data_IF_164624266260
#
_entry.id   IF_164624266260
#
_cell.length_a   1.000
_cell.length_b   1.000
_cell.length_c   1.000
_cell.angle_alpha   90.00
_cell.angle_beta   90.00
_cell.angle_gamma   90.00
#
_symmetry.space_group_name_H-M   'P 1'
#
loop_
_entity.id
_entity.type
_entity.pdbx_description
1 polymer ?
#
# COMPACT_ATOMS: atom_id res chain seq x y z
N UNK A 1 42.33 21.02 -6.23
CA UNK A 1 42.16 19.32 -7.00
C UNK A 1 40.61 19.39 -6.43
N UNK A 2 40.54 18.67 -8.05
CA UNK A 2 38.56 18.29 -8.61
C UNK A 2 38.25 16.92 -8.24
N UNK A 3 37.29 17.27 -7.00
CA UNK A 3 36.89 15.50 -5.91
C UNK A 3 35.81 15.42 -7.08
N UNK A 4 36.22 14.44 -7.77
CA UNK A 4 34.94 14.07 -8.98
C UNK A 4 33.46 13.69 -8.02
N UNK A 5 32.52 14.30 -7.89
CA UNK A 5 31.23 13.38 -7.92
C UNK A 5 31.13 12.34 -8.44
N UNK A 6 31.21 11.02 -7.74
CA UNK A 6 30.74 9.93 -8.41
C UNK A 6 29.14 9.77 -8.08
N UNK A 7 28.92 9.61 -9.56
CA UNK A 7 27.61 9.38 -9.65
C UNK A 7 26.68 7.97 -8.91
N UNK A 8 26.32 8.20 -7.45
CA UNK A 8 25.67 6.77 -6.86
C UNK A 8 25.68 6.78 -5.18
N UNK A 9 25.21 8.28 -5.14
CA UNK A 9 24.52 8.80 -3.13
C UNK A 9 23.94 8.10 -3.02
N UNK A 10 23.49 6.11 -2.71
CA UNK A 10 22.38 5.64 -2.36
C UNK A 10 22.08 6.05 -0.82
N UNK A 11 21.10 7.61 -0.78
CA UNK A 11 20.48 7.54 0.16
C UNK A 11 19.53 6.62 0.81
N UNK A 12 20.15 6.83 2.60
CA UNK A 12 18.94 5.75 3.45
C UNK A 12 17.62 6.09 3.04
N UNK A 13 17.71 7.50 3.60
CA UNK A 13 15.79 7.97 3.88
C UNK A 13 15.56 8.79 2.52
N UNK A 14 14.41 8.53 1.80
CA UNK A 14 14.08 9.53 1.43
C UNK A 14 12.57 10.21 2.08
N UNK A 15 12.49 11.64 2.53
CA UNK A 15 11.87 12.56 3.11
C UNK A 15 10.58 13.39 2.48
N UNK A 16 9.61 11.90 1.72
CA UNK A 16 8.30 12.58 1.32
C UNK A 16 7.49 13.31 2.15
N UNK A 17 6.09 13.56 1.67
CA UNK A 17 5.15 14.23 2.27
C UNK A 17 5.23 15.95 2.33
N UNK A 18 4.35 16.21 3.09
CA UNK A 18 3.86 17.65 2.90
C UNK A 18 4.68 18.84 2.83
N UNK A 19 4.76 19.52 1.33
CA UNK A 19 5.81 20.44 1.50
C UNK A 19 5.24 22.01 1.69
N UNK A 20 5.05 23.09 1.01
CA UNK A 20 4.96 24.09 1.19
C UNK A 20 3.38 24.33 1.97
N UNK A 21 2.87 25.01 2.99
CA UNK A 21 3.81 25.80 4.40
C UNK A 21 4.73 25.47 4.43
N UNK A 22 4.87 23.87 4.81
CA UNK A 22 5.37 23.32 6.00
C UNK A 22 7.28 23.22 5.95
N UNK A 23 7.87 23.32 7.16
CA UNK A 23 9.37 23.38 7.29
C UNK A 23 9.83 22.24 7.85
N UNK A 24 9.09 21.07 8.42
CA UNK A 24 9.67 20.45 9.06
C UNK A 24 10.54 19.36 8.43
N UNK A 25 10.97 19.51 7.35
CA UNK A 25 11.89 18.40 7.18
C UNK A 25 13.27 19.87 7.30
N UNK A 26 12.91 21.12 7.37
CA UNK A 26 14.75 21.84 8.05
C UNK A 26 14.61 21.87 9.33
N UNK A 27 13.30 22.11 9.75
CA UNK A 27 13.22 22.43 11.13
C UNK A 27 13.57 21.60 12.16
N UNK A 28 13.22 20.25 12.07
CA UNK A 28 13.12 18.68 12.78
C UNK A 28 14.19 17.61 12.13
N UNK A 29 13.40 17.11 10.74
CA UNK A 29 13.78 15.97 10.36
C UNK A 29 15.05 16.05 9.76
N UNK A 30 15.75 16.69 9.12
CA UNK A 30 17.37 17.16 8.63
C UNK A 30 18.19 17.20 10.00
N UNK A 31 18.38 17.82 10.95
CA UNK A 31 19.06 18.30 11.57
C UNK A 31 19.30 16.89 12.53
N UNK A 32 18.32 16.18 13.04
CA UNK A 32 17.97 14.83 13.90
C UNK A 32 18.84 13.79 12.59
N UNK A 33 18.55 13.96 11.76
CA UNK A 33 19.27 12.51 10.94
C UNK A 33 20.70 12.77 10.75
N UNK A 34 21.16 14.26 10.39
CA UNK A 34 22.50 14.56 10.22
C UNK A 34 23.36 14.50 11.65
N UNK A 35 22.86 14.09 12.44
CA UNK A 35 23.45 14.24 14.03
C UNK A 35 23.49 13.00 14.28
N UNK A 36 22.74 11.97 13.53
CA UNK A 36 22.53 10.12 13.66
C UNK A 36 24.05 10.05 12.53
N UNK A 37 23.73 11.10 11.61
CA UNK A 37 25.08 10.29 10.57
C UNK A 37 24.22 9.81 9.64
N UNK A 38 23.14 9.90 9.46
CA UNK A 38 22.05 9.71 8.91
C UNK A 38 21.32 9.95 7.70
N UNK A 39 22.11 9.54 6.34
CA UNK A 39 21.96 9.73 4.46
C UNK A 39 20.40 9.88 4.28
N UNK A 40 20.21 11.43 3.44
CA UNK A 40 18.82 11.01 3.11
C UNK A 40 18.75 11.67 1.58
N UNK A 41 17.81 11.81 1.11
CA UNK A 41 17.38 12.79 -0.01
C UNK A 41 16.05 13.33 0.26
N UNK A 42 16.21 14.59 0.03
CA UNK A 42 14.89 15.88 0.51
C UNK A 42 14.71 16.17 -0.83
N UNK A 43 13.60 15.73 -1.59
CA UNK A 43 13.02 16.13 -2.68
C UNK A 43 12.35 17.37 -2.76
N UNK A 44 12.36 18.42 -2.02
CA UNK A 44 12.16 19.73 -1.56
C UNK A 44 13.23 20.78 -2.22
N UNK A 45 13.29 21.02 -3.46
CA UNK A 45 14.08 22.35 -4.01
C UNK A 45 13.58 23.98 -3.91
N UNK A 46 14.23 24.41 -4.43
CA UNK A 46 13.83 25.69 -4.26
C UNK A 46 13.64 26.71 -5.81
N UNK A 47 13.93 25.52 -7.25
CA UNK A 47 13.26 25.68 -8.11
C UNK A 47 13.41 24.51 -9.20
N UNK A 48 12.02 24.06 -9.13
CA UNK A 48 11.32 22.85 -9.62
C UNK A 48 11.92 22.73 -11.75
N UNK A 49 11.85 21.53 -11.64
CA UNK A 49 12.91 21.42 -13.46
C UNK A 49 11.84 19.78 -13.28
N UNK A 50 11.46 19.80 -14.82
CA UNK A 50 10.83 18.66 -15.22
C UNK A 50 12.15 17.27 -15.06
N UNK A 51 13.51 17.62 -15.23
CA UNK A 51 14.37 16.54 -14.85
C UNK A 51 14.59 15.71 -13.46
N UNK A 52 14.01 16.44 -12.42
CA UNK A 52 13.53 16.30 -11.17
C UNK A 52 12.86 14.75 -10.79
N UNK A 53 11.59 15.06 -11.71
CA UNK A 53 10.57 13.87 -11.31
C UNK A 53 11.62 12.48 -11.42
N UNK A 54 12.43 12.05 -12.68
CA UNK A 54 13.19 10.84 -12.33
C UNK A 54 13.89 10.47 -11.53
N UNK A 55 14.57 12.21 -11.39
CA UNK A 55 15.68 11.66 -9.91
C UNK A 55 15.13 11.19 -8.65
N UNK A 56 13.91 11.85 -8.49
CA UNK A 56 12.62 11.75 -7.61
C UNK A 56 12.35 9.92 -7.21
N UNK A 57 12.24 9.70 -8.38
CA UNK A 57 11.13 8.79 -8.62
C UNK A 57 12.50 7.51 -7.93
N UNK A 58 14.02 7.40 -8.65
CA UNK A 58 14.87 7.08 -8.59
C UNK A 58 15.24 6.94 -7.37
N UNK A 59 15.39 8.07 -6.22
CA UNK A 59 15.46 8.33 -4.84
C UNK A 59 14.68 7.18 -4.08
N UNK A 60 13.29 7.52 -4.46
CA UNK A 60 12.12 6.91 -3.73
C UNK A 60 12.60 5.18 -4.04
N UNK A 61 12.96 4.63 -5.13
CA UNK A 61 13.03 3.11 -5.57
C UNK A 61 14.48 2.82 -4.79
N UNK A 62 15.37 3.80 -4.35
CA UNK A 62 16.63 3.00 -3.76
C UNK A 62 16.73 3.79 -2.36
N UNK A 63 16.04 4.53 -2.22
CA UNK A 63 16.27 4.28 -0.64
C UNK A 63 15.71 3.33 0.43
N UNK A 64 16.36 3.19 1.38
CA UNK A 64 15.65 2.22 2.30
C UNK A 64 14.69 2.44 3.18
N UNK A 65 14.47 3.37 3.65
CA UNK A 65 12.96 3.79 4.70
C UNK A 65 12.84 5.20 3.69
N UNK A 66 11.23 5.01 2.95
CA UNK A 66 10.11 5.96 2.72
C UNK A 66 9.79 6.62 4.27
N UNK A 67 10.20 7.77 4.64
CA UNK A 67 9.50 8.58 5.61
C UNK A 67 8.71 10.04 5.01
N UNK A 68 7.96 9.30 5.49
CA UNK A 68 6.74 10.62 5.38
C UNK A 68 5.91 11.54 6.38
N UNK A 69 5.34 12.50 6.15
CA UNK A 69 4.95 13.71 7.14
C UNK A 69 3.90 13.86 6.24
N UNK A 70 2.48 13.51 7.23
CA UNK A 70 1.42 13.82 6.41
C UNK A 70 0.93 15.56 7.31
N UNK A 71 1.39 16.74 7.46
CA UNK A 71 0.83 17.81 8.00
C UNK A 71 -0.35 18.21 7.91
N UNK A 72 -1.32 18.74 8.89
CA UNK A 72 -2.29 19.62 8.60
C UNK A 72 -2.68 20.92 8.13
N UNK A 73 -1.57 21.41 7.76
CA UNK A 73 -1.61 22.47 6.69
C UNK A 73 -1.83 22.88 5.47
N UNK A 74 -1.53 21.53 4.94
CA UNK A 74 -1.79 21.23 3.55
C UNK A 74 -3.24 20.07 3.37
N UNK A 75 -3.70 19.69 1.81
CA UNK A 75 -4.98 18.88 1.87
C UNK A 75 -4.18 17.33 1.44
N UNK A 76 -2.96 17.26 1.55
CA UNK A 76 -1.55 15.90 1.23
C UNK A 76 -2.63 15.16 0.31
N UNK A 77 -3.09 15.40 -0.34
CA UNK A 77 -3.44 14.47 -1.96
C UNK A 77 -2.94 13.21 -2.22
N UNK A 78 -2.00 14.20 -2.80
CA UNK A 78 -0.62 13.29 -3.33
C UNK A 78 -0.25 12.95 -2.16
N UNK A 79 0.54 13.37 -0.75
CA UNK A 79 1.28 12.17 -0.20
C UNK A 79 0.28 11.17 0.48
N UNK A 80 -0.66 11.57 0.75
CA UNK A 80 -1.72 10.61 0.98
C UNK A 80 -1.59 9.31 -0.04
N UNK A 81 -1.76 9.51 -1.33
CA UNK A 81 -1.87 8.82 -2.39
C UNK A 81 -0.50 7.67 -2.36
N UNK A 82 0.60 8.25 -2.39
CA UNK A 82 1.81 7.83 -2.42
C UNK A 82 1.87 7.03 -0.90
N UNK A 83 1.93 7.12 0.22
CA UNK A 83 1.66 6.67 1.29
C UNK A 83 0.75 5.24 1.41
N UNK A 84 -0.36 5.43 0.85
CA UNK A 84 -1.22 4.55 0.94
C UNK A 84 -0.44 3.33 -0.44
N UNK A 85 0.32 3.87 -1.45
CA UNK A 85 0.84 2.43 -2.24
C UNK A 85 1.48 2.19 -1.82
N UNK A 86 2.66 2.75 -0.97
CA UNK A 86 3.92 2.25 -0.70
C UNK A 86 3.51 1.28 0.13
N UNK A 87 2.27 1.52 1.01
CA UNK A 87 1.50 0.42 2.53
C UNK A 87 1.49 -1.04 1.21
N UNK A 88 0.23 -0.71 0.26
CA UNK A 88 0.37 -1.66 -0.68
C UNK A 88 1.70 -2.70 -1.22
N UNK A 89 2.79 -1.97 -1.36
CA UNK A 89 3.81 -2.64 -1.89
C UNK A 89 5.24 -3.18 -0.89
N UNK A 90 4.92 -2.95 -0.23
CA UNK A 90 5.51 -3.83 1.47
C UNK A 90 7.16 -3.27 1.47
N UNK A 91 7.03 -1.64 0.96
CA UNK A 91 8.42 -0.86 1.05
C UNK A 91 8.51 -0.63 2.65
N UNK A 92 9.51 -0.36 3.21
CA UNK A 92 9.97 0.09 4.52
C UNK A 92 9.22 1.23 5.10
N UNK A 93 7.95 1.98 5.20
CA UNK A 93 7.54 3.32 5.59
C UNK A 93 7.43 3.64 6.90
N UNK A 94 7.72 4.61 7.00
CA UNK A 94 7.40 5.87 8.63
C UNK A 94 6.93 6.64 8.25
N UNK A 95 5.62 6.82 8.99
CA UNK A 95 4.58 7.70 8.29
C UNK A 95 4.56 8.81 9.78
N UNK A 96 4.30 9.77 9.63
CA UNK A 96 3.71 11.04 10.65
C UNK A 96 2.92 11.61 9.84
N UNK A 97 1.68 11.53 11.13
CA UNK A 97 0.39 12.06 10.58
C UNK A 97 -0.07 13.08 11.53
N UNK A 98 -0.41 14.74 11.33
CA UNK A 98 -0.85 15.54 12.00
C UNK A 98 -2.69 15.33 11.71
N UNK A 99 -3.19 15.67 12.78
CA UNK A 99 -4.74 15.35 12.32
C UNK A 99 -5.22 16.86 11.85
N UNK A 100 -6.04 16.81 10.92
CA UNK A 100 -6.54 18.05 11.22
C UNK A 100 -7.59 18.69 11.94
N UNK A 101 -7.65 19.91 12.46
CA UNK A 101 -7.95 20.56 13.87
C UNK A 101 -9.47 20.70 13.38
N UNK A 102 -10.15 20.67 14.35
CA UNK A 102 -11.65 21.19 14.63
C UNK A 102 -11.75 22.30 13.67
N UNK A 103 -13.32 23.63 14.43
CA UNK A 103 -13.98 24.18 13.74
C UNK A 103 -13.14 25.40 13.45
N UNK A 104 -13.06 26.00 12.20
CA UNK A 104 -12.50 27.01 11.50
C UNK A 104 -11.19 26.57 10.75
N UNK A 105 -10.53 25.37 10.60
CA UNK A 105 -9.40 24.73 10.40
C UNK A 105 -9.25 25.55 9.38
N UNK A 106 -7.64 25.55 8.53
CA UNK A 106 -7.25 26.54 7.51
C UNK A 106 -6.11 25.90 7.01
N UNK A 107 -6.40 25.51 5.52
CA UNK A 107 -5.07 25.01 4.87
C UNK A 107 -4.94 25.96 4.20
N UNK A 108 -3.61 26.21 4.13
CA UNK A 108 -2.40 27.29 3.78
C UNK A 108 -3.00 28.57 3.82
N UNK A 109 -3.77 29.21 4.74
CA UNK A 109 -4.63 30.53 5.45
C UNK A 109 -5.91 30.07 4.35
N UNK A 110 -6.62 29.14 3.88
CA UNK A 110 -7.58 29.18 3.11
C UNK A 110 -8.66 28.50 3.81
N UNK A 111 -9.71 29.08 3.93
CA UNK A 111 -11.02 28.37 4.92
C UNK A 111 -11.62 27.27 4.36
N UNK A 112 -11.71 26.23 4.71
CA UNK A 112 -12.04 25.19 4.00
C UNK A 112 -13.47 24.91 4.65
N UNK A 113 -14.36 24.31 4.30
CA UNK A 113 -16.11 23.85 4.64
C UNK A 113 -15.79 22.79 5.68
N UNK A 114 -16.99 22.49 6.56
CA UNK A 114 -17.07 21.72 7.24
C UNK A 114 -17.13 20.28 6.69
N UNK A 115 -17.68 20.20 5.01
CA UNK A 115 -17.94 18.50 4.49
C UNK A 115 -16.20 18.48 4.08
N UNK A 116 -15.20 19.25 3.50
CA UNK A 116 -14.18 19.06 3.05
C UNK A 116 -13.26 18.89 4.39
N UNK A 117 -13.19 18.92 5.63
CA UNK A 117 -12.76 18.68 7.08
C UNK A 117 -13.31 17.13 7.01
N UNK A 118 -14.71 16.66 6.90
CA UNK A 118 -14.84 15.52 6.90
C UNK A 118 -13.66 14.39 6.04
N UNK A 119 -13.96 15.28 4.59
CA UNK A 119 -13.90 14.18 3.69
C UNK A 119 -12.45 14.00 3.77
N UNK A 120 -11.40 15.06 3.96
CA UNK A 120 -9.71 14.99 4.78
C UNK A 120 -9.74 14.57 5.52
N UNK A 121 -10.80 13.98 6.97
CA UNK A 121 -10.46 13.53 7.48
C UNK A 121 -10.77 12.37 7.43
N UNK A 122 -11.48 11.37 6.98
CA UNK A 122 -12.42 10.41 6.63
C UNK A 122 -10.45 9.62 5.71
N UNK A 123 -9.97 10.75 4.88
CA UNK A 123 -9.30 9.86 4.19
C UNK A 123 -7.66 9.55 4.92
N UNK A 124 -7.51 10.77 6.00
CA UNK A 124 -6.33 10.03 6.81
C UNK A 124 -7.08 9.09 7.60
N UNK A 125 -8.09 8.62 8.74
CA UNK A 125 -8.35 7.75 9.40
C UNK A 125 -8.57 6.37 8.14
N UNK A 126 -8.18 5.87 6.68
CA UNK A 126 -8.10 5.32 6.30
C UNK A 126 -6.98 4.89 5.40
N UNK A 127 -5.70 6.20 5.83
CA UNK A 127 -4.50 5.82 5.78
C UNK A 127 -4.28 4.96 6.48
N UNK A 128 -4.40 5.68 7.92
CA UNK A 128 -3.91 4.91 9.15
C UNK A 128 -4.24 3.41 9.27
N UNK A 129 -5.60 3.30 9.12
CA UNK A 129 -6.14 1.62 9.21
C UNK A 129 -5.39 0.92 7.92
N UNK A 130 -4.89 1.37 6.88
CA UNK A 130 -3.65 0.65 5.85
C UNK A 130 -2.31 0.50 6.89
N UNK A 131 -2.50 1.24 6.92
CA UNK A 131 -0.76 1.23 7.98
C UNK A 131 -0.42 -0.15 8.52
N UNK A 132 -2.08 0.29 9.68
CA UNK A 132 -2.02 -0.74 10.87
C UNK A 132 -2.32 -2.12 10.30
N UNK A 133 -3.03 -2.10 9.43
CA UNK A 133 -3.43 -3.40 8.70
C UNK A 133 -2.09 -4.15 7.89
N UNK A 134 -0.99 -3.20 7.27
CA UNK A 134 0.53 -3.77 6.59
C UNK A 134 1.35 -4.10 8.04
N UNK A 135 1.05 -3.37 9.59
CA UNK A 135 1.92 -3.39 10.40
C UNK A 135 3.11 -2.30 10.14
N UNK A 136 2.57 -1.20 9.27
CA UNK A 136 3.14 0.08 9.03
C UNK A 136 3.16 0.83 10.32
N UNK A 137 4.45 1.50 10.96
CA UNK A 137 4.50 2.39 12.23
C UNK A 137 3.78 3.82 11.70
N UNK A 138 3.07 4.13 13.01
CA UNK A 138 2.15 5.86 12.05
C UNK A 138 2.94 6.24 13.63
N UNK A 139 2.97 7.47 13.51
CA UNK A 139 3.58 8.54 14.61
C UNK A 139 2.84 9.91 14.36
N UNK A 140 2.83 10.63 15.47
CA UNK A 140 2.33 11.93 16.05
C UNK A 140 3.62 12.87 15.51
N UNK A 141 4.89 12.75 16.16
CA UNK A 141 5.89 13.09 16.19
C UNK A 141 7.54 12.71 15.63
N UNK A 142 8.07 13.93 14.87
CA UNK A 142 9.08 13.73 14.57
C UNK A 142 10.43 12.87 14.96
N UNK A 143 10.73 13.64 15.63
CA UNK A 143 12.10 12.90 16.47
C UNK A 143 11.52 11.43 17.34
N UNK A 144 10.44 10.69 17.46
CA UNK A 144 9.94 9.15 17.59
C UNK A 144 10.05 8.55 16.62
N UNK A 145 9.95 9.34 15.05
CA UNK A 145 9.44 8.52 13.89
C UNK A 145 10.70 8.41 12.99
N UNK A 146 11.68 9.52 13.75
CA UNK A 146 13.21 9.40 12.82
C UNK A 146 13.89 7.91 13.85
N UNK A 147 13.76 7.75 15.03
CA UNK A 147 14.51 6.71 15.81
C UNK A 147 13.54 5.47 15.50
N UNK A 148 12.58 5.02 15.09
CA UNK A 148 12.25 3.97 14.03
C UNK A 148 12.71 3.83 12.87
N UNK A 149 12.98 5.23 12.00
CA UNK A 149 13.44 4.99 11.26
C UNK A 149 15.03 4.14 10.87
N UNK A 150 15.96 5.02 12.17
CA UNK A 150 17.10 4.58 12.35
C UNK A 150 16.90 2.79 12.62
N UNK A 151 16.07 2.50 13.86
CA UNK A 151 15.99 1.24 13.90
C UNK A 151 15.61 0.28 12.87
N UNK A 152 14.84 0.48 11.83
CA UNK A 152 14.47 -0.08 10.87
C UNK A 152 15.93 -0.18 9.93
N UNK A 153 16.66 1.23 9.65
CA UNK A 153 17.98 1.12 9.20
C UNK A 153 18.80 -0.30 9.73
N UNK A 154 19.27 -0.51 10.94
CA UNK A 154 20.26 -1.26 11.44
C UNK A 154 19.59 -2.39 11.85
N UNK A 155 17.74 -2.69 11.43
CA UNK A 155 17.58 -4.23 11.38
C UNK A 155 17.90 -4.87 10.11
N UNK A 156 18.56 -3.83 9.04
CA UNK A 156 18.78 -4.30 7.87
C UNK A 156 20.74 -5.29 7.60
N UNK A 157 21.11 -5.09 8.43
CA UNK A 157 22.29 -5.66 8.94
C UNK A 157 22.48 -7.00 9.24
N UNK A 158 22.15 -8.13 10.14
CA UNK A 158 21.80 -9.41 10.41
C UNK A 158 22.24 -10.76 8.74
N UNK A 159 22.21 -10.33 7.64
CA UNK A 159 22.16 -10.90 6.41
C UNK A 159 23.92 -10.57 6.27
N UNK A 160 25.15 -10.17 6.18
CA UNK A 160 26.48 -10.09 6.21
C UNK A 160 27.32 -10.99 7.41
N UNK A 161 26.93 -12.29 7.65
CA UNK A 161 26.56 -12.83 8.61
C UNK A 161 26.68 -14.79 7.82
N UNK A 162 26.48 -14.85 7.09
CA UNK A 162 26.53 -16.94 6.24
C UNK A 162 27.72 -16.51 5.32
N UNK A 163 27.90 -17.05 5.81
CA UNK A 163 29.66 -17.32 3.72
C UNK A 163 30.03 -18.68 4.66
N UNK A 164 30.10 -19.33 3.18
CA UNK A 164 30.52 -20.82 2.62
C UNK A 164 29.00 -21.99 3.16
N UNK A 165 29.58 -23.14 1.94
CA UNK A 165 28.95 -24.34 1.97
C UNK A 165 27.83 -25.21 2.83
N UNK A 166 26.85 -25.01 1.54
CA UNK A 166 26.53 -25.89 0.80
C UNK A 166 25.64 -26.22 -0.59
N UNK A 167 25.81 -26.51 -1.29
CA UNK A 167 25.29 -27.09 -2.57
C UNK A 167 24.52 -28.36 -2.57
N UNK A 168 23.16 -28.70 -2.86
CA UNK A 168 22.54 -29.59 -3.26
C UNK A 168 20.94 -29.35 -3.34
N UNK A 169 20.38 -29.68 -4.43
CA UNK A 169 19.19 -30.00 -5.47
C UNK A 169 17.61 -29.94 -4.51
N UNK A 170 17.03 -28.84 -4.99
CA UNK A 170 16.14 -29.56 -6.08
C UNK A 170 14.58 -28.46 -6.40
N UNK A 171 14.02 -28.48 -7.19
CA UNK A 171 13.10 -27.73 -8.09
C UNK A 171 12.53 -25.73 -7.61
N UNK A 172 12.34 -25.29 -8.56
CA UNK A 172 11.91 -24.09 -8.16
C UNK A 172 10.55 -24.19 -7.31
N UNK A 173 10.93 -23.35 -6.27
CA UNK A 173 10.04 -22.48 -5.02
C UNK A 173 11.11 -21.27 -5.45
N UNK A 174 10.27 -20.12 -5.34
CA UNK A 174 10.96 -18.57 -5.53
C UNK A 174 12.30 -18.62 -4.55
N UNK A 175 13.28 -17.89 -4.98
CA UNK A 175 14.47 -18.19 -3.95
C UNK A 175 14.26 -17.19 -2.66
N UNK A 176 12.86 -16.27 -3.08
CA UNK A 176 12.79 -15.46 -2.23
C UNK A 176 12.05 -16.10 -0.62
N UNK A 177 11.16 -16.73 -1.40
CA UNK A 177 9.95 -18.51 -0.33
C UNK A 177 10.89 -18.77 0.80
N UNK A 178 11.73 -19.76 -0.17
CA UNK A 178 13.04 -20.33 0.70
C UNK A 178 13.43 -19.68 1.65
N UNK A 179 13.57 -18.43 1.24
CA UNK A 179 14.65 -17.94 2.22
C UNK A 179 13.55 -17.00 3.84
N UNK A 180 12.19 -16.94 3.42
CA UNK A 180 11.19 -16.76 4.42
C UNK A 180 11.32 -17.84 4.93
N UNK A 181 11.04 -19.21 4.42
CA UNK A 181 10.87 -20.51 5.23
C UNK A 181 11.92 -20.79 6.65
N UNK A 182 13.05 -20.29 5.62
CA UNK A 182 14.50 -20.92 6.63
C UNK A 182 14.25 -19.58 7.96
N UNK A 183 14.15 -18.97 7.79
CA UNK A 183 14.36 -17.37 8.95
C UNK A 183 12.96 -17.96 9.27
N UNK A 184 11.75 -18.09 9.45
CA UNK A 184 11.12 -18.38 10.05
C UNK A 184 11.39 -19.51 10.99
N UNK A 185 11.45 -20.56 10.11
CA UNK A 185 11.79 -21.93 10.65
C UNK A 185 12.89 -21.70 11.73
N UNK A 186 14.31 -21.11 11.87
CA UNK A 186 15.00 -20.65 12.58
C UNK A 186 14.97 -19.63 13.42
N UNK A 187 13.80 -19.10 13.19
CA UNK A 187 13.58 -18.30 14.72
C UNK A 187 12.43 -19.41 15.52
N UNK A 188 11.81 -20.03 15.00
CA UNK A 188 11.22 -21.75 16.23
C UNK A 188 11.68 -22.06 16.80
N UNK A 189 12.85 -23.02 15.84
CA UNK A 189 14.16 -23.70 16.07
C UNK A 189 15.27 -23.38 17.11
N UNK A 190 14.93 -22.63 18.17
CA UNK A 190 15.51 -21.93 19.15
C UNK A 190 16.34 -22.74 20.00
N UNK A 191 16.24 -24.00 19.90
CA UNK A 191 17.34 -24.85 20.68
C UNK A 191 18.38 -25.70 19.42
N UNK A 192 18.10 -25.33 18.18
CA UNK A 192 19.05 -25.52 16.24
C UNK A 192 19.32 -27.38 17.14
N UNK A 193 18.02 -27.55 17.07
CA UNK A 193 17.20 -29.30 17.36
C UNK A 193 17.67 -29.83 16.09
N UNK A 194 17.38 -29.07 14.80
CA UNK A 194 16.86 -29.24 13.49
C UNK A 194 15.20 -29.94 13.01
N UNK A 195 14.45 -29.34 14.15
CA UNK A 195 12.83 -29.61 14.24
C UNK A 195 12.62 -28.46 15.45
N UNK A 196 10.91 -28.66 14.86
CA UNK A 196 10.19 -27.42 15.80
C UNK A 196 8.48 -28.30 15.59
N UNK A 197 7.89 -27.77 17.13
CA UNK A 197 6.71 -28.67 17.02
C UNK A 197 5.30 -28.13 16.62
N UNK A 198 4.63 -29.23 16.12
CA UNK A 198 3.03 -28.91 15.38
C UNK A 198 2.65 -27.09 15.82
N UNK A 199 2.96 -27.05 16.99
CA UNK A 199 2.39 -25.52 17.75
C UNK A 199 3.17 -24.22 17.15
N UNK A 200 4.43 -24.82 17.24
CA UNK A 200 5.40 -23.97 16.19
C UNK A 200 5.37 -23.75 14.76
N UNK A 201 4.45 -24.74 14.24
CA UNK A 201 4.39 -24.56 12.89
C UNK A 201 3.11 -23.72 12.64
N UNK A 202 2.36 -24.07 13.28
CA UNK A 202 0.80 -22.81 13.31
C UNK A 202 0.96 -21.57 13.35
N UNK A 203 2.22 -21.41 14.22
CA UNK A 203 2.74 -19.98 14.79
C UNK A 203 3.46 -19.70 13.72
N UNK A 204 4.24 -20.53 12.70
CA UNK A 204 5.16 -19.83 11.77
C UNK A 204 4.19 -19.88 10.88
N UNK A 205 3.01 -20.26 10.26
CA UNK A 205 2.32 -20.67 9.33
C UNK A 205 1.63 -19.00 9.24
N UNK A 206 0.82 -18.44 10.77
CA UNK A 206 0.23 -17.50 10.84
C UNK A 206 1.54 -16.21 10.67
N UNK A 207 2.88 -16.50 11.00
CA UNK A 207 3.68 -15.73 10.45
C UNK A 207 3.54 -15.31 8.69
N UNK A 208 3.66 -16.26 8.17
CA UNK A 208 3.87 -16.72 6.53
C UNK A 208 2.99 -16.21 5.99
N UNK A 209 1.70 -16.18 6.17
CA UNK A 209 0.46 -16.30 5.54
C UNK A 209 -0.43 -15.17 5.84
N UNK A 210 0.15 -14.75 7.51
CA UNK A 210 -1.32 -13.86 8.25
C UNK A 210 -2.83 -14.16 8.46
N UNK A 211 -2.53 -16.18 8.08
CA UNK A 211 -3.91 -16.95 8.63
C UNK A 211 -3.93 -18.19 9.19
N UNK A 212 -4.78 -18.65 10.78
CA UNK A 212 -4.31 -19.35 11.35
C UNK A 212 -4.72 -20.38 10.87
N UNK A 213 -3.66 -21.90 10.54
CA UNK A 213 -3.64 -23.38 10.29
C UNK A 213 -4.27 -24.08 11.41
N UNK A 214 -5.01 -25.01 11.80
CA UNK A 214 -4.94 -25.61 12.92
C UNK A 214 -4.21 -27.14 12.79
N UNK A 215 -4.06 -27.55 13.85
CA UNK A 215 -3.18 -29.17 14.36
C UNK A 215 -3.97 -30.37 13.41
N UNK A 216 -5.29 -29.91 13.50
CA UNK A 216 -5.87 -31.43 13.22
C UNK A 216 -6.07 -31.14 11.44
N UNK A 217 -5.77 -29.68 10.39
CA UNK A 217 -5.35 -29.54 9.17
C UNK A 217 -4.10 -30.19 8.98
N UNK A 218 -3.18 -29.88 9.70
CA UNK A 218 -1.49 -29.37 9.36
C UNK A 218 -1.22 -31.32 9.32
N UNK A 219 -2.81 -31.95 10.39
CA UNK A 219 -2.41 -34.04 10.51
C UNK A 219 -2.75 -34.29 9.15
N UNK A 220 -3.74 -34.02 8.12
CA UNK A 220 -3.41 -34.55 6.73
C UNK A 220 -3.05 -34.42 6.11
N UNK A 221 -1.93 -33.19 5.93
CA UNK A 221 -0.39 -33.31 5.27
C UNK A 221 0.25 -33.90 5.85
N UNK A 222 0.44 -34.50 6.63
CA UNK A 222 1.45 -34.90 7.01
C UNK A 222 1.00 -36.68 7.30
N UNK A 223 0.91 -37.69 6.80
CA UNK A 223 0.08 -39.05 6.29
C UNK A 223 0.97 -40.26 6.87
N UNK A 224 2.14 -39.39 7.90
CA UNK A 224 3.26 -40.67 8.62
C UNK A 224 3.56 -39.80 9.95
N UNK A 225 2.80 -39.21 10.77
CA UNK A 225 3.28 -39.02 11.96
C UNK A 225 2.97 -40.34 12.53
N UNK A 226 3.17 -41.55 12.86
CA UNK A 226 2.92 -42.58 13.40
C UNK A 226 2.70 -42.41 14.70
N UNK A 227 1.51 -42.95 15.00
CA UNK A 227 1.01 -43.27 16.21
C UNK A 227 1.74 -43.22 17.96
N UNK A 228 2.66 -42.78 17.85
CA UNK A 228 3.70 -42.41 18.87
C UNK A 228 4.15 -41.09 18.81
N UNK A 229 3.55 -39.94 18.86
CA UNK A 229 3.60 -38.69 19.59
C UNK A 229 4.89 -38.22 19.37
N UNK A 230 5.67 -38.15 18.48
CA UNK A 230 7.05 -37.11 17.55
C UNK A 230 6.25 -36.19 17.42
N UNK A 231 6.01 -35.17 18.22
CA UNK A 231 5.50 -33.98 18.18
C UNK A 231 6.24 -32.42 17.22
N UNK A 232 7.45 -33.32 15.97
CA UNK A 232 8.52 -32.50 16.08
C UNK A 232 8.28 -32.80 14.29
N UNK A 233 8.84 -31.68 13.95
CA UNK A 233 8.66 -31.49 12.29
C UNK A 233 10.14 -30.59 11.93
N UNK A 234 10.14 -31.91 10.72
CA UNK A 234 11.52 -31.11 10.47
C UNK A 234 11.69 -29.99 9.48
N UNK A 235 12.90 -29.23 8.90
CA UNK A 235 13.00 -28.23 7.94
C UNK A 235 12.69 -28.66 6.66
N UNK A 236 12.45 -29.50 5.83
CA UNK A 236 11.89 -30.31 4.82
C UNK A 236 10.43 -30.58 4.58
N UNK A 237 10.18 -30.99 6.29
CA UNK A 237 8.52 -31.36 6.59
C UNK A 237 7.86 -29.60 6.25
N UNK A 238 8.62 -28.84 7.29
CA UNK A 238 8.14 -27.72 7.21
C UNK A 238 7.87 -27.16 5.94
N UNK A 239 8.83 -27.31 5.33
CA UNK A 239 8.51 -26.90 3.47
C UNK A 239 7.56 -27.53 2.69
N UNK A 240 7.56 -28.86 3.03
CA UNK A 240 6.94 -29.31 2.53
C UNK A 240 5.02 -28.80 2.92
N UNK A 241 4.67 -28.61 3.96
CA UNK A 241 3.96 -28.14 4.28
C UNK A 241 3.18 -26.23 4.17
N UNK A 242 3.96 -25.95 4.06
CA UNK A 242 3.98 -24.13 3.56
C UNK A 242 4.13 -24.61 1.97
N UNK A 243 4.85 -24.94 1.46
CA UNK A 243 4.94 -25.77 -0.36
C UNK A 243 4.28 -26.32 -0.56
N UNK A 244 3.26 -26.82 -0.10
CA UNK A 244 2.19 -28.07 -0.33
C UNK A 244 0.94 -27.18 -0.52
N UNK A 245 1.10 -25.89 -0.23
CA UNK A 245 0.21 -24.71 -1.55
C UNK A 245 0.97 -24.92 -2.98
N UNK A 246 0.70 -26.26 -3.37
CA UNK A 246 0.41 -25.65 -4.81
C UNK A 246 -0.50 -24.82 -4.64
N UNK A 247 -0.99 -23.73 -5.68
CA UNK A 247 -2.06 -23.69 -6.41
C UNK A 247 -3.43 -24.07 -6.31
N UNK A 248 -4.01 -24.17 -5.55
CA UNK A 248 -5.08 -25.11 -4.88
C UNK A 248 -4.93 -25.08 -2.90
N UNK A 249 -5.83 -23.78 -2.47
CA UNK A 249 -6.98 -22.83 -3.22
C UNK A 249 -6.73 -21.70 -3.89
N UNK A 250 -7.24 -21.46 -5.44
CA UNK A 250 -7.49 -20.26 -5.78
C UNK A 250 -8.20 -19.49 -4.77
N UNK A 251 -7.64 -18.52 -4.12
CA UNK A 251 -8.65 -17.74 -2.72
C UNK A 251 -9.87 -17.48 -3.93
N UNK A 252 -11.01 -18.13 -3.60
CA UNK A 252 -12.00 -18.09 -4.41
C UNK A 252 -12.74 -16.48 -4.12
N UNK A 253 -12.28 -16.25 -5.75
CA UNK A 253 -12.91 -14.46 -5.20
C UNK A 253 -13.91 -14.13 -4.96
N UNK A 254 -14.39 -13.45 -3.80
CA UNK A 254 -15.51 -13.56 -3.50
C UNK A 254 -16.74 -13.16 -4.45
N UNK A 255 -16.62 -11.90 -5.25
CA UNK A 255 -16.79 -11.60 -6.45
C UNK A 255 -16.51 -10.78 -7.67
N UNK A 256 -16.84 -11.14 -8.89
CA UNK A 256 -16.30 -10.58 -9.66
C UNK A 256 -15.76 -9.53 -9.87
N UNK A 257 -16.39 -8.55 -9.88
CA UNK A 257 -15.82 -6.55 -9.51
C UNK A 257 -16.44 -6.34 -7.72
N UNK A 258 -15.01 -5.19 -7.51
CA UNK A 258 -15.77 -4.43 -6.66
C UNK A 258 -15.99 -3.33 -7.16
N UNK A 259 -16.55 -2.32 -6.99
CA UNK A 259 -17.21 -0.88 -7.60
C UNK A 259 -17.26 -0.10 -6.66
N UNK A 260 -16.52 0.93 -6.41
CA UNK A 260 -16.35 1.62 -5.62
C UNK A 260 -16.36 3.32 -6.01
N UNK A 261 -16.37 4.27 -5.85
CA UNK A 261 -16.46 5.93 -6.45
C UNK A 261 -17.70 6.72 -6.05
N UNK A 262 -17.66 7.88 -5.73
CA UNK A 262 -18.71 8.83 -5.54
C UNK A 262 -18.87 9.36 -7.16
N UNK A 263 -20.01 9.37 -6.75
CA UNK A 263 -21.36 9.76 -7.56
C UNK A 263 -22.53 9.68 -7.93
N UNK A 264 -23.50 10.29 -8.17
CA UNK A 264 -24.96 10.07 -8.26
C UNK A 264 -25.19 8.81 -9.12
N UNK A 265 -25.88 7.43 -9.03
CA UNK A 265 -26.31 6.34 -9.72
C UNK A 265 -25.61 5.54 -10.58
N UNK A 266 -24.39 6.03 -11.18
CA UNK A 266 -23.63 5.49 -11.85
C UNK A 266 -23.72 3.87 -12.06
N UNK A 267 -23.68 3.64 -10.55
CA UNK A 267 -23.73 2.38 -10.23
C UNK A 267 -25.05 1.81 -10.58
N UNK A 268 -26.02 2.18 -10.90
CA UNK A 268 -27.29 1.91 -10.62
C UNK A 268 -27.70 1.72 -12.17
N UNK A 269 -27.31 2.74 -12.53
CA UNK A 269 -28.63 3.34 -13.83
C UNK A 269 -26.96 2.75 -15.35
N UNK A 270 -25.49 2.29 -14.92
CA UNK A 270 -25.06 1.97 -16.21
C UNK A 270 -24.23 0.62 -15.05
N UNK A 271 -23.54 0.79 -14.50
CA UNK A 271 -23.02 -0.97 -13.86
C UNK A 271 -23.27 -2.00 -13.75
N UNK A 272 -24.86 -1.69 -13.16
CA UNK A 272 -25.71 -2.39 -12.20
C UNK A 272 -26.26 -3.87 -13.88
N UNK A 273 -27.02 -2.54 -14.33
CA UNK A 273 -27.58 -3.21 -15.79
C UNK A 273 -26.48 -4.00 -16.75
N UNK A 274 -25.39 -3.27 -16.90
CA UNK A 274 -24.17 -4.29 -17.71
C UNK A 274 -23.88 -5.55 -17.04
N UNK A 275 -23.66 -5.44 -15.42
CA UNK A 275 -23.18 -6.77 -15.16
C UNK A 275 -24.13 -7.72 -14.82
N UNK A 276 -25.53 -7.43 -14.31
CA UNK A 276 -26.49 -8.58 -14.99
C UNK A 276 -26.87 -9.12 -15.99
N UNK A 277 -26.94 -8.27 -16.96
CA UNK A 277 -26.54 -8.66 -18.64
C UNK A 277 -25.13 -10.07 -18.84
N UNK A 278 -24.35 -9.58 -18.23
CA UNK A 278 -23.35 -10.96 -18.18
C UNK A 278 -23.12 -11.88 -17.39
N UNK A 279 -24.09 -11.58 -16.08
CA UNK A 279 -24.37 -12.31 -15.28
C UNK A 279 -22.86 -12.79 -14.39
N UNK A 280 -22.17 -11.39 -13.82
CA UNK A 280 -21.40 -11.32 -13.22
C UNK A 280 -21.63 -10.73 -11.67
N UNK A 281 -21.23 -11.32 -10.58
CA UNK A 281 -21.11 -10.77 -9.42
C UNK A 281 -20.58 -9.53 -9.36
N UNK A 282 -20.87 -8.40 -7.69
CA UNK A 282 -20.06 -7.48 -8.01
C UNK A 282 -20.08 -6.84 -6.34
N UNK A 283 -19.19 -6.38 -5.64
CA UNK A 283 -19.43 -5.80 -4.57
C UNK A 283 -19.30 -4.49 -4.64
N UNK A 284 -20.58 -3.84 -3.92
CA UNK A 284 -20.08 -2.43 -3.47
C UNK A 284 -20.23 -1.55 -2.01
N UNK A 285 -19.71 -1.24 -2.05
CA UNK A 285 -19.25 -1.19 -0.44
C UNK A 285 -20.12 -0.45 0.55
N UNK A 286 -20.50 1.12 -0.62
CA UNK A 286 -21.43 1.78 0.31
C UNK A 286 -22.57 0.91 0.38
N UNK A 287 -22.89 0.08 0.62
CA UNK A 287 -24.58 -0.92 0.49
C UNK A 287 -24.07 -1.66 2.06
N UNK A 288 -22.73 -1.66 2.20
CA UNK A 288 -22.34 -2.63 3.31
C UNK A 288 -21.91 -1.91 4.39
N UNK A 289 -22.05 -2.57 5.83
CA UNK A 289 -21.60 -2.10 7.20
C UNK A 289 -20.33 -2.56 7.53
N UNK A 290 -19.77 -3.94 6.99
CA UNK A 290 -18.72 -4.26 7.14
C UNK A 290 -17.19 -4.53 6.62
N UNK A 291 -16.50 -5.31 6.63
CA UNK A 291 -15.20 -5.54 6.20
C UNK A 291 -14.45 -5.23 4.71
N UNK A 292 -14.69 -3.97 4.11
CA UNK A 292 -14.96 -3.62 2.87
C UNK A 292 -13.54 -3.79 2.36
N UNK A 293 -12.08 -4.30 3.24
CA UNK A 293 -10.95 -4.44 2.67
C UNK A 293 -11.02 -5.84 2.53
N UNK A 294 -10.98 -7.11 3.06
CA UNK A 294 -11.49 -7.92 2.43
C UNK A 294 -11.99 -8.31 1.29
N UNK A 295 -13.31 -7.90 0.84
CA UNK A 295 -14.04 -7.62 -0.33
C UNK A 295 -12.86 -7.22 -1.49
N UNK A 296 -12.32 -5.83 -0.80
CA UNK A 296 -11.22 -5.32 -1.82
C UNK A 296 -10.14 -6.06 -1.94
N UNK A 297 -9.77 -7.14 -1.58
CA UNK A 297 -8.47 -8.54 -1.59
C UNK A 297 -9.09 -9.07 -2.44
N UNK A 298 -10.42 -9.85 -2.23
CA UNK A 298 -10.87 -11.11 -2.70
C UNK A 298 -11.77 -10.56 -4.11
N UNK A 299 -11.54 -9.64 -4.49
CA UNK A 299 -12.50 -9.51 -5.68
C UNK A 299 -11.67 -8.56 -7.62
N UNK A 300 -12.00 -9.84 -7.98
CA UNK A 300 -11.34 -10.41 -9.57
C UNK A 300 -10.83 -8.91 -10.05
N UNK A 301 -11.35 -7.84 -10.35
CA UNK A 301 -10.72 -6.87 -10.70
C UNK A 301 -11.48 -5.62 -9.85
N UNK A 302 -10.79 -4.54 -9.76
CA UNK A 302 -11.55 -3.23 -8.65
C UNK A 302 -11.76 -2.20 -9.60
N UNK A 303 -12.67 -1.60 -9.95
CA UNK A 303 -13.12 -0.60 -10.60
C UNK A 303 -13.40 0.57 -9.39
N UNK A 304 -12.06 1.85 -9.94
CA UNK A 304 -12.42 2.92 -9.16
C UNK A 304 -13.19 4.01 -10.01
N UNK A 305 -14.09 5.07 -9.94
CA UNK A 305 -14.35 5.88 -10.53
C UNK A 305 -14.43 6.97 -9.44
N UNK A 306 -13.30 7.94 -10.16
CA UNK A 306 -13.37 9.18 -9.71
C UNK A 306 -13.66 10.27 -10.33
N UNK A 307 -15.07 11.01 -9.76
CA UNK A 307 -15.95 11.58 -10.54
C UNK A 307 -15.37 13.30 -10.68
N UNK A 308 -15.82 13.81 -11.37
CA UNK A 308 -15.95 15.77 -11.53
C UNK A 308 -16.41 16.63 -10.71
N UNK A 309 -17.28 15.85 -9.92
CA UNK A 309 -18.58 15.95 -8.64
C UNK A 309 -17.70 15.86 -7.34
N UNK A 310 -17.07 15.53 -6.92
CA UNK A 310 -16.43 14.93 -5.54
C UNK A 310 -15.19 15.16 -5.44
N UNK A 311 -14.66 15.05 -4.00
CA UNK A 311 -12.97 15.61 -3.51
C UNK A 311 -12.29 13.95 -4.27
N UNK A 312 -13.35 12.77 -4.16
CA UNK A 312 -12.48 11.38 -4.02
C UNK A 312 -11.37 11.06 -3.51
N UNK A 313 -11.11 11.86 -2.41
CA UNK A 313 -9.89 11.22 -1.55
C UNK A 313 -10.01 9.53 -0.96
N UNK A 314 -10.47 9.40 -0.42
CA UNK A 314 -10.55 7.83 -0.21
C UNK A 314 -11.02 6.90 -1.00
N UNK A 315 -11.75 7.40 -2.05
CA UNK A 315 -11.58 6.54 -3.28
C UNK A 315 -10.19 6.55 -4.05
N UNK A 316 -9.63 7.67 -3.92
CA UNK A 316 -8.16 7.64 -4.78
C UNK A 316 -7.36 7.04 -3.54
N UNK A 317 -7.12 7.17 -2.09
CA UNK A 317 -6.55 6.61 -1.43
C UNK A 317 -6.41 5.27 -1.72
N UNK A 318 -7.51 4.43 -1.75
CA UNK A 318 -7.97 2.84 -1.85
C UNK A 318 -7.70 2.15 -3.21
N UNK A 319 -7.80 3.39 -4.10
CA UNK A 319 -7.21 3.19 -5.73
C UNK A 319 -5.16 2.70 -5.52
N UNK A 320 -5.25 3.79 -4.63
CA UNK A 320 -3.36 3.91 -5.18
C UNK A 320 -2.70 2.86 -4.22
N UNK A 321 -3.55 2.11 -2.85
CA UNK A 321 -3.00 1.08 -2.23
C UNK A 321 -3.51 -0.25 -2.90
N UNK A 322 -4.53 -0.34 -3.46
CA UNK A 322 -4.61 -1.42 -4.51
C UNK A 322 -3.74 -1.76 -5.77
N UNK A 323 -3.13 -0.39 -6.31
CA UNK A 323 -1.88 -0.60 -7.51
C UNK A 323 -0.60 -0.40 -6.71
N UNK A 324 -0.49 -0.60 -5.58
CA UNK A 324 0.65 -0.93 -4.33
C UNK A 324 0.48 -2.61 -4.48
N UNK A 325 -0.48 -3.13 -4.11
CA UNK A 325 -0.61 -4.39 -4.02
C UNK A 325 -0.68 -5.36 -5.06
N UNK A 326 -1.04 -4.48 -6.93
CA UNK A 326 -0.46 -5.25 -7.62
C UNK A 326 -2.13 -5.84 -8.32
N UNK A 327 -3.11 -5.53 -7.37
CA UNK A 327 -4.39 -5.91 -8.04
C UNK A 327 -4.78 -5.65 -9.37
N UNK A 328 -5.72 -6.24 -9.69
CA UNK A 328 -5.77 -5.82 -11.35
C UNK A 328 -6.99 -4.93 -11.17
N UNK A 329 -7.01 -3.43 -11.14
CA UNK A 329 -7.23 -2.30 -11.42
C UNK A 329 -7.77 -1.78 -12.57
N UNK A 330 -8.97 -1.06 -12.62
CA UNK A 330 -9.52 -0.29 -13.22
C UNK A 330 -9.40 1.17 -13.25
N UNK A 331 -9.09 2.43 -13.51
CA UNK A 331 -9.28 3.48 -13.24
C UNK A 331 -10.42 4.37 -14.16
N UNK A 332 -11.51 4.95 -13.28
CA UNK A 332 -11.91 5.83 -14.26
C UNK A 332 -11.92 7.53 -13.54
N UNK A 333 -10.61 8.13 -14.23
CA UNK A 333 -10.64 9.76 -13.63
C UNK A 333 -11.27 10.93 -14.52
N UNK A 334 -12.09 11.42 -14.03
CA UNK A 334 -12.87 12.99 -14.20
C UNK A 334 -11.62 13.93 -13.48
N UNK A 335 -11.71 15.17 -14.16
CA UNK A 335 -10.84 16.43 -13.85
C UNK A 335 -12.17 17.23 -13.11
N UNK A 336 -11.78 17.74 -11.59
CA UNK A 336 -12.63 18.80 -11.48
C UNK A 336 -12.57 19.92 -12.11
N UNK A 337 -13.29 20.95 -12.93
CA UNK A 337 -13.62 21.96 -13.34
C UNK A 337 -13.16 23.25 -12.86
N UNK A 338 -13.52 24.47 -12.97
CA UNK A 338 -13.82 25.59 -12.31
C UNK A 338 -15.13 26.03 -12.05
N UNK A 339 -15.96 25.50 -12.58
CA UNK A 339 -17.98 25.47 -12.70
C UNK A 339 -18.24 23.80 -11.79
N UNK A 340 -17.53 22.70 -11.51
CA UNK A 340 -17.50 21.73 -10.76
C UNK A 340 -18.16 22.03 -9.55
N UNK A 341 -19.28 21.68 -9.38
CA UNK A 341 -20.13 21.44 -7.82
C UNK A 341 -19.56 20.28 -7.12
N UNK A 342 -19.05 20.12 -6.28
CA UNK A 342 -18.91 18.97 -4.99
C UNK A 342 -20.42 18.85 -4.04
N UNK A 343 -21.31 17.54 -4.61
CA UNK A 343 -22.32 17.04 -4.11
C UNK A 343 -23.40 17.94 -4.19
N UNK A 344 -23.20 18.32 -5.95
CA UNK A 344 -23.81 19.60 -6.31
C UNK A 344 -24.37 20.49 -5.82
N UNK A 345 -23.72 20.80 -4.92
CA UNK A 345 -23.90 22.32 -4.31
C UNK A 345 -23.23 23.15 -4.09
N UNK A 346 -21.73 22.85 -3.59
CA UNK A 346 -20.08 23.30 -2.90
C UNK A 346 -19.55 23.87 -3.86
N UNK A 347 -19.26 25.33 -4.05
CA UNK A 347 -18.19 25.33 -5.11
C UNK A 347 -16.79 25.57 -4.68
N UNK A 348 -15.25 24.96 -4.74
CA UNK A 348 -14.25 25.03 -5.04
C UNK A 348 -13.54 26.18 -4.82
N UNK A 349 -12.46 26.58 -4.12
CA UNK A 349 -11.26 28.00 -4.56
C UNK A 349 -10.89 26.80 -5.77
N UNK A 350 -9.85 27.93 -6.35
CA UNK A 350 -9.49 27.26 -7.03
C UNK A 350 -7.88 26.76 -7.00
N UNK A 351 -7.40 26.98 -5.75
CA UNK A 351 -5.99 26.46 -5.36
C UNK A 351 -6.60 25.38 -4.57
N UNK A 352 -7.76 24.67 -4.23
CA UNK A 352 -8.47 23.39 -4.13
C UNK A 352 -8.47 22.71 -5.36
N UNK A 353 -8.82 23.19 -6.39
CA UNK A 353 -9.28 22.22 -7.57
C UNK A 353 -7.99 22.19 -8.17
N UNK A 354 -6.75 23.36 -7.82
CA UNK A 354 -5.71 22.20 -7.97
C UNK A 354 -5.08 21.56 -7.54
N UNK A 355 -5.32 21.77 -6.06
CA UNK A 355 -4.69 20.05 -4.91
C UNK A 355 -5.55 19.21 -5.56
N UNK A 356 -6.39 18.97 -5.41
CA UNK A 356 -7.22 17.81 -5.25
C UNK A 356 -7.11 17.13 -6.88
N UNK A 357 -6.81 18.04 -7.88
CA UNK A 357 -6.83 17.68 -9.53
C UNK A 357 -5.15 17.23 -9.56
N UNK A 358 -3.94 17.55 -9.04
CA UNK A 358 -3.08 17.14 -8.57
C UNK A 358 -3.22 16.00 -7.81
N UNK A 359 -3.67 15.26 -6.80
CA UNK A 359 -3.82 13.71 -6.68
C UNK A 359 -4.30 12.64 -8.16
N UNK A 360 -5.46 13.54 -8.69
CA UNK A 360 -5.47 12.75 -10.04
C UNK A 360 -4.64 12.47 -10.86
N UNK A 361 -4.02 13.57 -11.38
CA UNK A 361 -2.99 13.85 -12.13
C UNK A 361 -1.80 12.45 -11.56
N UNK A 362 -1.34 12.56 -10.61
CA UNK A 362 -0.51 11.55 -9.77
C UNK A 362 -1.04 10.27 -9.65
N UNK A 363 -2.34 10.00 -9.45
CA UNK A 363 -3.42 8.86 -9.58
C UNK A 363 -3.02 8.16 -10.81
N UNK A 364 -3.36 8.54 -11.90
CA UNK A 364 -3.24 8.64 -13.27
C UNK A 364 -1.85 8.19 -13.41
N UNK A 365 -0.53 8.93 -13.35
CA UNK A 365 1.16 8.32 -13.51
C UNK A 365 1.15 6.91 -12.91
N UNK A 366 0.43 6.75 -11.50
CA UNK A 366 1.00 5.63 -10.69
C UNK A 366 -0.30 4.32 -11.96
N UNK A 367 -1.36 4.59 -12.43
CA UNK A 367 -1.59 3.58 -13.00
C UNK A 367 -0.96 3.50 -14.21
N UNK A 368 -0.68 4.52 -14.91
CA UNK A 368 0.27 4.22 -16.39
C UNK A 368 1.56 3.43 -16.11
N UNK A 369 2.29 3.58 -14.80
CA UNK A 369 3.41 3.12 -14.57
C UNK A 369 2.88 1.75 -14.37
N UNK A 370 2.08 1.32 -13.77
CA UNK A 370 1.74 -0.32 -13.36
C UNK A 370 0.56 -0.40 -14.88
N UNK A 371 0.59 0.01 -15.69
CA UNK A 371 -0.02 -0.55 -16.96
C UNK A 371 -1.56 -1.23 -16.69
N UNK A 372 -1.92 0.12 -15.79
CA UNK A 372 -3.41 -0.39 -15.71
C UNK A 372 -4.35 0.43 -16.73
N UNK A 373 -5.73 0.19 -17.04
CA UNK A 373 -6.37 0.76 -17.69
C UNK A 373 -7.35 2.06 -17.34
N UNK A 374 -6.57 3.14 -17.96
CA UNK A 374 -7.67 4.62 -17.36
C UNK A 374 -8.54 5.12 -18.52
N UNK A 375 -9.98 5.63 -18.05
CA UNK A 375 -10.66 5.61 -18.83
C UNK A 375 -11.00 7.46 -18.46
N UNK A 376 -11.91 8.08 -19.07
CA UNK A 376 -12.48 9.31 -18.22
C UNK A 376 -14.18 9.26 -18.54
N UNK A 377 -14.81 7.86 -19.23
CA UNK A 377 -15.84 7.65 -19.82
C UNK A 377 -16.45 6.69 -18.63
N UNK A 378 -17.47 6.51 -18.06
CA UNK A 378 -17.66 5.66 -16.73
C UNK A 378 -17.96 4.01 -17.60
N UNK A 379 -19.10 4.29 -18.95
CA UNK A 379 -19.55 3.03 -19.51
C UNK A 379 -17.94 2.62 -20.30
N UNK A 380 -17.59 3.18 -20.51
CA UNK A 380 -16.66 2.62 -21.48
C UNK A 380 -15.62 1.39 -19.95
N UNK A 381 -15.39 2.38 -19.20
CA UNK A 381 -14.33 1.99 -17.61
C UNK A 381 -15.22 0.53 -17.46
N UNK A 382 -16.76 0.55 -17.55
CA UNK A 382 -17.81 -0.81 -16.73
C UNK A 382 -17.39 -1.68 -17.90
N UNK A 383 -17.62 -1.35 -19.16
CA UNK A 383 -17.20 -2.36 -20.11
C UNK A 383 -15.78 -3.09 -20.05
N UNK A 384 -14.96 -2.61 -19.82
CA UNK A 384 -13.44 -2.51 -19.82
C UNK A 384 -13.55 -3.98 -18.61
N UNK A 385 -14.01 -3.26 -17.31
CA UNK A 385 -14.23 -4.27 -16.02
C UNK A 385 -14.87 -5.65 -16.72
N UNK A 386 -15.95 -5.52 -17.18
CA UNK A 386 -16.67 -6.56 -17.63
C UNK A 386 -15.88 -7.86 -18.21
N UNK A 387 -15.37 -7.28 -19.60
CA UNK A 387 -13.94 -7.69 -20.53
C UNK A 387 -12.81 -8.39 -19.44
N UNK A 388 -12.65 -7.67 -18.32
CA UNK A 388 -11.43 -8.66 -17.82
C UNK A 388 -11.85 -9.59 -17.14
N UNK A 389 -13.16 -9.32 -16.29
CA UNK A 389 -13.56 -10.22 -15.07
C UNK A 389 -14.38 -11.55 -16.17
N UNK A 390 -14.09 -11.47 -17.68
CA UNK A 390 -15.05 -12.26 -18.62
C UNK A 390 -13.68 -13.08 -18.78
N UNK A 391 -12.60 -12.44 -19.79
CA UNK A 391 -11.22 -13.15 -20.25
C UNK A 391 -10.22 -12.77 -19.79
N UNK A 392 -9.39 -12.35 -18.57
CA UNK A 392 -8.31 -12.28 -18.34
C UNK A 392 -7.92 -13.16 -17.04
N UNK A 393 -9.00 -14.22 -16.88
CA UNK A 393 -8.82 -14.97 -16.46
C UNK A 393 -7.43 -16.14 -16.52
N UNK A 394 -5.86 -15.76 -16.20
CA UNK A 394 -5.22 -16.70 -16.63
C UNK A 394 -3.78 -15.81 -16.09
#
# INVERSE_FOLDING_TARGET
>A
MSKCITQDEKHQIFLGGSCNPTTWRQDEAIPLLNDRGITFYNPQVAHWRHELIEKEHQAKQNASVLFYVIDNKTRNVVGIIEAANFAGSSRKLVLVVNAYNGDGHRINGESISDQELIDLRKSLDLLKELMERQGIPTFENIPIAVKCAEEILHERDVTKCINTQDKILTQEIDEELVTLFQETFSAFDTRNSGTISLDDVCRAYGRIYRENISIGDLRTVLPQCDGNGSSSVSFQQFCSILGNRKSTDSIECSHDLYLTGEGADWKEQIAKPLLRKHGLSYFIPELYKEDCFTALCRSRVLLFVISENSRALTTMTKAAFALGLKANVILCIQRLRTDSKINGCEKLSDQAIQDYNRGRDYLTDLGKRNNVPIYSDIEKAVLQAIYQAEFKSS
#
